data_IF_298320933455
#
_entry.id   IF_298320933455
#
_cell.length_a   1.000
_cell.length_b   1.000
_cell.length_c   1.000
_cell.angle_alpha   90.00
_cell.angle_beta   90.00
_cell.angle_gamma   90.00
#
_symmetry.space_group_name_H-M   'P 1'
#
loop_
_entity.id
_entity.type
_entity.pdbx_description
1 polymer ?
#
# COMPACT_ATOMS: atom_id res chain seq x y z
N UNK A 1 -20.84 -9.42 -3.06
CA UNK A 1 -19.37 -10.72 -4.07
C UNK A 1 -18.60 -10.27 -3.33
N UNK A 2 -17.76 -11.42 -2.74
CA UNK A 2 -16.52 -11.67 -1.90
C UNK A 2 -15.40 -10.81 -3.53
N UNK A 3 -14.98 -10.24 -2.66
CA UNK A 3 -13.56 -9.14 -3.61
C UNK A 3 -12.26 -10.16 -3.05
N UNK A 4 -11.57 -10.80 -3.96
CA UNK A 4 -10.27 -11.26 -3.62
C UNK A 4 -9.21 -10.43 -3.57
N UNK A 5 -7.89 -10.63 -3.33
CA UNK A 5 -7.03 -9.76 -3.08
C UNK A 5 -6.32 -9.52 -4.63
N UNK A 6 -6.59 -10.18 -5.98
CA UNK A 6 -6.19 -9.67 -7.28
C UNK A 6 -6.97 -9.35 -7.64
N UNK A 7 -8.70 -9.60 -7.24
CA UNK A 7 -9.64 -8.36 -7.57
C UNK A 7 -9.49 -6.72 -7.16
N UNK A 8 -8.73 -6.81 -6.07
CA UNK A 8 -8.56 -4.85 -5.22
C UNK A 8 -6.94 -4.70 -6.33
N UNK A 9 -6.17 -5.62 -6.29
CA UNK A 9 -4.81 -5.24 -6.90
C UNK A 9 -5.04 -4.35 -8.42
N UNK A 10 -6.02 -5.60 -9.03
CA UNK A 10 -6.38 -4.66 -10.54
C UNK A 10 -7.27 -3.53 -10.36
N UNK A 11 -8.10 -3.30 -9.48
CA UNK A 11 -9.08 -2.01 -9.19
C UNK A 11 -8.13 -0.90 -9.14
N UNK A 12 -7.03 -1.05 -8.25
CA UNK A 12 -5.74 0.26 -7.58
C UNK A 12 -4.90 0.26 -8.91
N UNK A 13 -4.70 -0.94 -10.10
CA UNK A 13 -3.89 -0.69 -10.98
C UNK A 13 -4.88 0.97 -12.09
N UNK A 14 -5.76 0.10 -12.36
CA UNK A 14 -6.62 0.60 -13.09
C UNK A 14 -7.51 2.08 -12.96
N UNK A 15 -7.17 2.38 -11.33
CA UNK A 15 -7.73 3.39 -10.87
C UNK A 15 -6.25 4.50 -11.25
N UNK A 16 -5.35 3.65 -10.89
CA UNK A 16 -4.06 4.51 -10.86
C UNK A 16 -3.50 5.07 -12.28
N UNK A 17 -4.29 4.36 -13.17
CA UNK A 17 -4.26 4.69 -15.08
C UNK A 17 -5.02 5.73 -15.45
N UNK A 18 -6.05 5.11 -14.97
CA UNK A 18 -7.24 6.47 -15.42
C UNK A 18 -6.76 7.85 -14.84
N UNK A 19 -6.10 8.13 -13.77
CA UNK A 19 -5.55 9.18 -12.72
C UNK A 19 -4.32 9.71 -13.43
N UNK A 20 -3.48 8.79 -13.45
CA UNK A 20 -2.15 9.50 -14.31
C UNK A 20 -2.18 9.77 -15.44
N UNK A 21 -3.26 8.90 -16.87
CA UNK A 21 -3.25 9.41 -17.58
C UNK A 21 -3.60 10.84 -18.24
N UNK A 22 -4.72 11.26 -16.89
CA UNK A 22 -5.08 12.48 -17.31
C UNK A 22 -4.09 13.41 -16.27
N UNK A 23 -3.06 13.29 -15.52
CA UNK A 23 -2.27 14.08 -14.73
C UNK A 23 -0.78 14.02 -15.38
N UNK A 24 -0.28 12.87 -16.09
CA UNK A 24 0.96 13.11 -16.59
C UNK A 24 1.23 14.08 -17.32
N UNK A 25 0.51 14.46 -18.39
CA UNK A 25 0.11 15.80 -19.31
C UNK A 25 0.49 16.92 -18.59
N UNK A 26 -0.36 17.22 -17.43
CA UNK A 26 -0.22 18.61 -16.72
C UNK A 26 1.28 18.99 -15.81
N UNK A 27 1.81 17.46 -14.78
CA UNK A 27 2.87 17.33 -14.30
C UNK A 27 3.46 17.13 -15.28
N UNK A 28 4.14 17.14 -16.43
CA UNK A 28 5.15 17.18 -17.04
C UNK A 28 6.15 15.63 -17.17
N UNK A 29 5.76 15.06 -15.85
CA UNK A 29 6.51 13.80 -15.49
C UNK A 29 5.71 12.89 -15.17
N UNK A 30 6.10 11.41 -15.70
CA UNK A 30 5.08 10.20 -15.09
C UNK A 30 5.88 9.86 -13.97
N UNK A 31 4.55 8.84 -13.45
CA UNK A 31 5.09 8.28 -11.76
C UNK A 31 5.48 7.45 -12.62
N UNK A 32 7.20 7.14 -12.27
CA UNK A 32 8.30 5.82 -12.30
C UNK A 32 8.15 4.90 -11.62
N UNK A 33 8.61 3.73 -11.36
CA UNK A 33 8.69 3.12 -10.56
C UNK A 33 9.59 3.55 -9.20
N UNK A 34 10.59 4.61 -9.54
CA UNK A 34 11.35 5.59 -8.20
C UNK A 34 10.35 6.14 -7.36
N UNK A 35 9.47 6.91 -8.72
CA UNK A 35 8.37 7.30 -7.88
C UNK A 35 7.17 6.94 -6.55
N UNK A 36 6.94 5.69 -7.27
CA UNK A 36 6.29 4.78 -6.69
C UNK A 36 6.85 4.17 -5.43
N UNK A 37 8.40 3.74 -5.44
CA UNK A 37 9.13 3.43 -4.20
C UNK A 37 9.23 4.22 -3.03
N UNK A 38 9.43 5.67 -3.45
CA UNK A 38 9.77 7.05 -2.83
C UNK A 38 8.43 7.18 -2.09
N UNK A 39 6.99 7.09 -2.66
CA UNK A 39 6.18 7.34 -1.99
C UNK A 39 5.42 5.50 -1.32
N UNK A 40 5.58 4.58 -1.45
CA UNK A 40 5.94 3.91 -0.31
C UNK A 40 6.33 3.98 0.86
N UNK A 41 7.88 4.55 0.82
CA UNK A 41 8.37 5.03 2.33
C UNK A 41 7.66 6.18 2.59
N UNK A 42 7.23 6.99 2.05
CA UNK A 42 6.15 8.36 2.47
C UNK A 42 5.17 7.82 3.54
N UNK A 43 4.30 6.88 2.57
CA UNK A 43 3.38 6.03 3.35
C UNK A 43 3.55 5.42 4.50
N UNK A 44 4.72 4.68 4.31
CA UNK A 44 5.28 3.88 6.00
C UNK A 44 5.69 4.95 6.63
N UNK A 45 6.11 5.76 6.48
CA UNK A 45 6.39 7.03 7.38
C UNK A 45 5.13 7.55 8.49
N UNK A 46 3.89 7.53 7.01
CA UNK A 46 3.10 8.17 7.93
C UNK A 46 1.94 6.90 8.66
N UNK A 47 2.26 5.54 8.24
CA UNK A 47 1.58 4.11 9.41
C UNK A 47 2.64 5.00 10.60
N UNK A 48 4.00 4.83 10.66
CA UNK A 48 4.97 4.80 11.76
C UNK A 48 4.03 5.81 12.78
N UNK A 49 3.84 7.74 12.38
CA UNK A 49 3.68 8.27 12.78
C UNK A 49 2.14 7.91 13.67
N UNK A 50 1.40 7.89 12.85
CA UNK A 50 -0.20 6.97 13.46
C UNK A 50 0.54 6.22 14.67
N UNK A 51 1.15 4.86 14.44
CA UNK A 51 1.20 3.80 14.95
C UNK A 51 2.05 4.97 16.63
N UNK A 52 3.37 5.92 16.71
CA UNK A 52 3.52 5.84 17.65
C UNK A 52 2.90 7.22 18.46
N UNK A 53 1.65 7.79 17.55
CA UNK A 53 0.63 8.48 18.13
C UNK A 53 -0.28 7.67 19.11
N UNK A 54 -0.70 6.93 18.27
CA UNK A 54 -1.77 5.71 18.98
C UNK A 54 -0.91 5.34 20.48
N UNK A 55 0.23 5.08 20.60
CA UNK A 55 1.25 4.01 21.92
C UNK A 55 1.92 5.10 22.65
N UNK A 56 1.46 6.55 22.13
CA UNK A 56 1.53 7.59 23.35
C UNK A 56 3.03 8.34 23.31
N UNK A 57 4.21 7.86 22.15
CA UNK A 57 5.44 8.01 22.01
C UNK A 57 5.60 9.60 21.56
N UNK A 58 4.61 10.26 21.06
CA UNK A 58 4.66 11.63 21.19
C UNK A 58 3.18 11.86 21.54
N UNK A 59 2.94 13.67 22.27
CA UNK A 59 2.32 14.28 22.27
C UNK A 59 1.69 14.54 20.97
N UNK A 60 0.38 14.28 20.57
CA UNK A 60 -0.60 14.53 19.27
C UNK A 60 -0.59 15.79 19.33
N UNK A 61 -0.48 16.69 18.25
CA UNK A 61 -1.16 18.05 18.70
C UNK A 61 -2.67 17.55 18.49
N UNK A 62 -3.40 16.23 17.90
CA UNK A 62 -4.65 15.54 17.79
C UNK A 62 -4.58 14.38 18.48
N UNK A 63 -5.20 13.96 19.09
CA UNK A 63 -5.52 12.16 18.68
C UNK A 63 -5.31 11.39 17.87
N UNK A 64 -4.30 10.20 17.52
CA UNK A 64 -4.31 9.15 16.85
C UNK A 64 -5.42 8.39 16.60
N UNK A 65 -6.40 8.01 15.86
CA UNK A 65 -7.56 6.78 15.96
C UNK A 65 -7.12 5.88 15.12
N UNK A 66 -7.75 4.94 14.87
CA UNK A 66 -7.74 3.16 14.31
C UNK A 66 -8.13 3.76 13.35
N UNK A 67 -9.12 4.45 13.07
CA UNK A 67 -9.36 4.89 11.71
C UNK A 67 -8.83 5.07 10.74
N UNK A 68 -7.50 6.25 11.31
CA UNK A 68 -6.41 7.02 10.92
C UNK A 68 -5.12 6.09 10.51
N UNK A 69 -5.00 4.93 11.30
CA UNK A 69 -4.08 3.44 11.30
C UNK A 69 -4.45 2.83 9.74
N UNK A 70 -6.25 2.86 9.90
CA UNK A 70 -6.63 2.27 8.76
C UNK A 70 -6.65 2.75 7.31
N UNK A 71 -6.42 4.29 7.50
CA UNK A 71 -6.42 5.40 6.57
C UNK A 71 -4.76 4.54 5.41
N UNK A 72 -3.96 5.07 6.40
CA UNK A 72 -2.35 5.26 6.58
C UNK A 72 -1.73 3.31 5.96
N UNK A 73 -2.62 2.73 6.42
CA UNK A 73 -2.79 1.13 6.19
C UNK A 73 -3.09 0.75 4.53
N UNK A 74 -4.07 1.60 4.53
CA UNK A 74 -4.74 1.10 3.02
C UNK A 74 -4.07 1.89 1.84
N UNK A 75 -3.70 3.18 2.51
CA UNK A 75 -2.42 4.16 1.41
C UNK A 75 -1.32 3.24 0.67
N UNK A 76 -0.69 2.23 1.86
CA UNK A 76 0.68 1.65 1.98
C UNK A 76 0.46 0.74 1.19
N UNK A 77 -1.04 0.12 1.48
CA UNK A 77 -1.57 -1.22 0.50
C UNK A 77 -1.94 -1.02 -1.17
N UNK A 78 -2.41 0.27 -1.00
CA UNK A 78 -2.54 0.70 -2.55
C UNK A 78 -0.81 1.09 -3.32
N UNK A 79 -0.26 1.65 -2.75
CA UNK A 79 1.06 1.44 -3.25
C UNK A 79 2.37 0.48 -3.91
N UNK A 80 1.59 -0.39 -2.83
CA UNK A 80 2.33 -1.89 -2.83
C UNK A 80 1.60 -2.91 -4.47
N UNK A 81 0.48 -2.62 -4.62
CA UNK A 81 -0.43 -3.32 -5.03
C UNK A 81 -0.29 -2.41 -7.22
N UNK A 82 -0.55 -1.14 -7.06
CA UNK A 82 0.32 -0.32 -7.82
C UNK A 82 1.52 -0.95 -8.49
N UNK A 83 2.68 -0.86 -7.41
CA UNK A 83 4.48 -1.27 -7.93
C UNK A 83 4.28 -3.17 -8.18
N UNK A 84 3.15 -4.22 -7.56
CA UNK A 84 3.37 -4.88 -8.41
C UNK A 84 2.82 -5.54 -9.85
N UNK A 85 1.73 -4.33 -10.09
CA UNK A 85 1.26 -4.35 -11.17
C UNK A 85 1.81 -3.53 -11.91
N UNK A 86 2.81 -2.95 -11.98
CA UNK A 86 3.97 -2.50 -12.71
C UNK A 86 5.18 -3.01 -13.26
N UNK A 87 5.38 -4.61 -12.11
CA UNK A 87 6.39 -5.18 -12.83
C UNK A 87 5.52 -6.57 -13.19
N UNK A 88 4.37 -6.66 -13.26
CA UNK A 88 3.63 -8.17 -13.49
C UNK A 88 3.62 -9.25 -12.51
N UNK A 89 3.70 -8.31 -11.34
CA UNK A 89 3.59 -9.87 -10.27
C UNK A 89 1.65 -9.73 -9.89
N UNK A 90 1.79 -10.97 -10.08
CA UNK A 90 0.11 -11.56 -9.04
C UNK A 90 0.58 -11.55 -7.58
N UNK A 91 -0.12 -10.73 -6.74
CA UNK A 91 0.20 -10.59 -5.98
C UNK A 91 -0.38 -11.51 -4.55
N UNK A 92 -1.28 -12.05 -4.80
CA UNK A 92 -2.11 -13.20 -4.17
C UNK A 92 -1.75 -14.63 -4.12
N UNK A 93 -0.94 -14.81 -5.48
CA UNK A 93 -0.27 -16.02 -5.45
C UNK A 93 1.09 -16.07 -4.10
N UNK A 94 1.73 -15.16 -4.82
CA UNK A 94 2.71 -14.82 -4.12
C UNK A 94 2.59 -14.55 -2.34
N UNK A 95 1.48 -13.90 -1.84
CA UNK A 95 1.42 -13.81 -0.81
C UNK A 95 0.69 -15.11 -0.19
N UNK A 96 0.26 -16.35 -0.26
CA UNK A 96 -0.78 -17.00 0.01
C UNK A 96 0.96 -17.94 -0.06
N UNK A 97 1.87 -18.04 -0.81
CA UNK A 97 2.69 -19.18 -0.59
C UNK A 97 3.62 -18.50 0.03
N UNK A 98 3.63 -17.28 0.90
CA UNK A 98 4.77 -16.58 1.97
C UNK A 98 3.94 -17.54 3.29
N UNK A 99 2.23 -16.85 3.32
CA UNK A 99 1.82 -17.27 4.76
C UNK A 99 2.17 -19.01 4.78
N UNK A 100 1.90 -19.56 4.00
CA UNK A 100 1.72 -20.93 3.74
C UNK A 100 2.95 -21.36 4.61
N UNK A 101 4.10 -20.67 4.25
CA UNK A 101 5.74 -21.13 4.52
C UNK A 101 6.16 -20.20 5.72
N UNK A 102 5.01 -19.66 6.48
CA UNK A 102 5.36 -19.13 7.95
C UNK A 102 4.96 -20.12 8.74
N UNK A 103 3.73 -20.85 8.50
CA UNK A 103 3.26 -22.14 8.99
C UNK A 103 4.25 -23.18 9.54
N UNK A 104 4.32 -23.25 7.87
CA UNK A 104 5.60 -25.43 7.99
C UNK A 104 7.00 -24.54 8.78
N UNK A 105 7.37 -22.82 8.67
CA UNK A 105 8.78 -22.57 9.25
C UNK A 105 8.59 -22.76 10.84
N UNK A 106 7.50 -22.36 11.16
CA UNK A 106 7.16 -22.11 12.72
C UNK A 106 6.82 -23.31 13.65
N UNK A 107 5.47 -23.93 13.15
CA UNK A 107 4.85 -24.81 13.89
C UNK A 107 4.66 -26.26 13.46
N UNK A 108 5.44 -26.84 12.61
CA UNK A 108 6.06 -28.23 12.15
C UNK A 108 4.55 -29.10 12.35
#
# INVERSE_FOLDING_TARGET
MSVTLRDAQHLCWKNFRKINDKLDPERGKKWTPLVMLTDLLEEAGEVAAVVKGLEGFKPPEKPKTKEMLATELSDLLYIIFVLAEHYGIELEEAFLQTVNDYMLRFIK
#
